data_IF_318793148293
#
_entry.id   IF_318793148293
#
_cell.length_a   1.000
_cell.length_b   1.000
_cell.length_c   1.000
_cell.angle_alpha   90.00
_cell.angle_beta   90.00
_cell.angle_gamma   90.00
#
_symmetry.space_group_name_H-M   'P 1'
#
loop_
_entity.id
_entity.type
_entity.pdbx_description
1 polymer ?
#
# COMPACT_ATOMS: atom_id res chain seq x y z
N UNK A 1 -2.65 -2.10 20.25
CA UNK A 1 -2.53 -3.09 20.85
C UNK A 1 -2.14 -3.82 18.86
N UNK A 2 -0.89 -4.11 18.78
CA UNK A 2 -1.02 -4.62 16.95
C UNK A 2 -1.81 -5.92 17.25
N UNK A 3 -2.15 -5.94 16.05
CA UNK A 3 -2.85 -7.21 15.30
C UNK A 3 -1.82 -8.36 15.19
N UNK A 4 -2.44 -9.35 15.56
CA UNK A 4 -1.28 -10.75 15.34
C UNK A 4 -1.41 -11.44 13.97
N UNK A 5 -2.01 -10.63 12.97
CA UNK A 5 -1.60 -10.83 11.47
C UNK A 5 -0.98 -10.16 11.15
N UNK A 6 -0.79 -9.05 11.08
CA UNK A 6 -0.25 -7.56 10.86
C UNK A 6 -1.01 -6.49 10.30
N UNK A 7 -0.58 -5.32 10.05
CA UNK A 7 -0.43 -3.63 9.65
C UNK A 7 -0.94 -3.23 8.23
N UNK A 8 -1.91 -3.12 8.07
CA UNK A 8 -1.73 -2.35 6.76
C UNK A 8 -1.75 -1.03 6.68
N UNK A 9 -1.62 -0.21 5.83
CA UNK A 9 -1.41 1.31 5.57
C UNK A 9 -2.52 1.18 4.31
N UNK A 10 -3.48 2.05 3.94
CA UNK A 10 -4.01 2.29 2.84
C UNK A 10 -4.25 3.68 2.54
N UNK A 11 -3.48 4.27 1.22
CA UNK A 11 -3.00 5.22 0.90
C UNK A 11 -4.85 5.23 0.00
N UNK A 12 -5.79 6.40 0.23
CA UNK A 12 -6.88 6.55 -0.76
C UNK A 12 -7.55 8.28 0.11
N UNK A 13 -7.67 8.80 -0.70
CA UNK A 13 -8.82 9.96 -0.49
C UNK A 13 -10.26 9.56 -0.86
N UNK A 14 -10.53 8.40 -0.91
CA UNK A 14 -12.19 8.54 -0.90
C UNK A 14 -12.75 7.84 0.44
N UNK A 15 -12.65 8.43 1.47
CA UNK A 15 -13.51 7.99 2.42
C UNK A 15 -14.18 6.96 2.77
N UNK A 16 -15.18 7.10 1.82
CA UNK A 16 -16.35 5.37 2.31
C UNK A 16 -15.74 4.67 1.63
N UNK A 17 -14.50 4.30 0.59
CA UNK A 17 -13.51 2.87 0.36
C UNK A 17 -13.16 2.93 1.73
N UNK A 18 -12.14 3.58 1.92
CA UNK A 18 -11.90 3.46 3.19
C UNK A 18 -12.50 2.82 4.10
N UNK A 19 -13.58 3.15 4.36
CA UNK A 19 -14.40 2.94 5.71
C UNK A 19 -14.75 1.34 5.72
N UNK A 20 -15.53 1.46 4.35
CA UNK A 20 -15.14 -0.37 3.96
C UNK A 20 -14.18 -1.27 3.96
N UNK A 21 -13.42 -0.70 3.73
CA UNK A 21 -11.86 -1.72 3.80
C UNK A 21 -11.21 -1.89 5.07
N UNK A 22 -11.37 -0.82 5.79
CA UNK A 22 -10.98 -0.67 7.48
C UNK A 22 -12.03 -1.78 7.95
N UNK A 23 -13.26 -1.49 7.99
CA UNK A 23 -13.87 -2.32 9.17
C UNK A 23 -13.76 -3.88 7.89
N UNK A 24 -13.29 -4.25 6.96
CA UNK A 24 -13.55 -5.57 6.26
C UNK A 24 -12.47 -6.13 7.26
N UNK A 25 -10.81 -5.49 6.71
CA UNK A 25 -10.05 -5.87 7.24
C UNK A 25 -9.42 -6.20 9.04
N UNK A 26 -9.86 -5.12 9.66
CA UNK A 26 -10.58 -5.28 11.21
C UNK A 26 -11.36 -6.56 11.89
N UNK A 27 -12.48 -6.81 11.17
CA UNK A 27 -13.19 -7.82 11.54
C UNK A 27 -12.26 -9.21 11.40
N UNK A 28 -11.34 -9.52 10.28
CA UNK A 28 -10.12 -10.25 10.03
C UNK A 28 -9.10 -10.65 10.30
N UNK A 29 -8.53 -9.55 11.45
CA UNK A 29 -8.10 -9.50 12.42
C UNK A 29 -6.46 -8.76 12.26
N UNK A 30 -6.87 -7.27 10.92
CA UNK A 30 -5.69 -7.09 10.90
C UNK A 30 -5.68 -5.63 11.36
N UNK A 31 -4.29 -4.99 12.16
CA UNK A 31 -4.60 -3.94 12.44
C UNK A 31 -4.75 -2.65 10.39
N UNK A 32 -5.84 -1.84 10.88
CA UNK A 32 -5.78 -0.62 9.36
C UNK A 32 -5.00 0.45 9.92
N UNK A 33 -4.51 1.21 9.37
CA UNK A 33 -4.20 2.77 8.84
C UNK A 33 -4.25 3.23 7.35
N UNK A 34 -4.93 4.14 7.73
CA UNK A 34 -5.18 5.26 6.46
C UNK A 34 -4.67 6.40 6.29
N UNK A 35 -4.47 6.74 4.79
CA UNK A 35 -3.39 8.19 5.13
C UNK A 35 -4.18 8.79 3.91
N UNK A 36 -4.65 9.92 3.41
CA UNK A 36 -5.90 10.70 2.63
C UNK A 36 -4.34 11.20 1.70
N UNK A 37 -3.34 11.59 2.19
CA UNK A 37 -1.98 11.97 0.77
C UNK A 37 -1.16 11.54 1.30
N UNK A 38 0.09 11.94 -0.03
CA UNK A 38 1.13 11.41 0.20
C UNK A 38 2.48 11.92 1.34
N UNK A 39 2.54 12.59 1.85
CA UNK A 39 2.93 13.51 2.92
C UNK A 39 2.42 12.87 4.23
N UNK A 40 1.52 12.52 4.72
CA UNK A 40 1.08 11.50 5.71
C UNK A 40 1.32 10.31 5.55
N UNK A 41 1.16 9.83 4.36
CA UNK A 41 1.33 8.32 3.97
C UNK A 41 2.82 7.84 3.90
N UNK A 42 4.03 8.79 3.60
CA UNK A 42 5.52 8.72 3.74
C UNK A 42 5.35 8.48 5.36
N UNK A 43 5.60 9.54 6.19
CA UNK A 43 5.53 9.94 7.51
C UNK A 43 4.94 8.52 8.39
N UNK A 44 3.84 7.87 7.61
CA UNK A 44 3.07 6.98 8.56
C UNK A 44 3.64 5.34 8.26
N UNK A 45 4.64 5.20 7.18
CA UNK A 45 5.05 4.03 6.45
C UNK A 45 6.74 4.54 7.06
N UNK A 46 6.99 5.48 7.70
CA UNK A 46 8.21 5.38 8.18
C UNK A 46 8.80 5.63 9.34
N UNK A 47 7.19 5.52 9.79
CA UNK A 47 7.15 5.37 11.58
C UNK A 47 6.65 4.47 12.22
N UNK A 48 5.17 3.71 11.43
CA UNK A 48 4.68 2.67 11.97
C UNK A 48 5.20 1.19 10.93
N UNK A 49 5.77 1.17 10.01
CA UNK A 49 6.64 0.31 9.35
C UNK A 49 5.42 -0.91 8.89
N UNK A 50 4.19 -0.48 8.58
CA UNK A 50 3.50 -1.19 8.29
C UNK A 50 3.80 -2.90 7.18
N UNK A 51 3.04 -4.22 7.48
CA UNK A 51 3.28 -4.86 6.82
C UNK A 51 3.26 -5.29 5.17
N UNK A 52 2.36 -4.51 5.16
CA UNK A 52 2.10 -3.84 3.77
C UNK A 52 1.27 -2.76 3.45
N UNK A 53 1.45 -1.96 2.19
CA UNK A 53 0.67 -0.88 1.54
C UNK A 53 -0.16 -1.57 0.80
N UNK A 54 -1.30 -0.53 1.02
CA UNK A 54 -2.19 -0.64 -0.20
C UNK A 54 -2.31 0.93 -0.70
N UNK A 55 -1.81 1.14 -1.92
CA UNK A 55 -1.69 2.29 -2.65
C UNK A 55 -2.80 2.72 -3.94
N UNK A 56 -3.45 3.98 -3.84
CA UNK A 56 -3.83 4.28 -5.05
C UNK A 56 -2.93 5.13 -6.03
N UNK A 57 -2.82 5.34 -7.02
CA UNK A 57 -1.64 6.15 -8.27
C UNK A 57 -2.51 7.22 -7.89
N UNK A 58 -3.66 7.70 -8.28
CA UNK A 58 -4.42 8.71 -8.10
C UNK A 58 -4.92 9.25 -6.80
N UNK A 59 -3.80 10.49 -6.86
CA UNK A 59 -4.23 10.77 -5.02
C UNK A 59 -4.16 12.53 -5.22
N UNK A 60 -5.58 13.24 -5.13
CA UNK A 60 -5.74 14.85 -5.47
C UNK A 60 -4.40 15.23 -5.25
N UNK A 61 -3.85 16.59 -5.92
CA UNK A 61 -2.87 17.47 -5.13
C UNK A 61 -3.04 18.54 -5.29
N UNK A 62 -3.28 19.31 -4.05
CA UNK A 62 -3.71 20.58 -3.76
C UNK A 62 -2.23 21.50 -4.19
N UNK A 63 -2.05 22.65 -5.14
CA UNK A 63 -1.25 23.60 -5.13
C UNK A 63 -1.78 24.92 -5.41
N UNK A 64 -1.17 26.12 -4.36
CA UNK A 64 -1.99 27.20 -4.73
C UNK A 64 -3.64 27.65 -5.11
N UNK A 65 -3.67 27.05 -4.01
CA UNK A 65 -5.47 26.78 -4.15
C UNK A 65 -6.06 25.82 -5.33
N UNK A 66 -5.75 25.31 -5.92
CA UNK A 66 -5.87 24.35 -6.77
C UNK A 66 -5.83 23.16 -7.20
N UNK A 67 -6.96 22.29 -6.50
CA UNK A 67 -7.06 20.58 -6.96
C UNK A 67 -6.92 20.25 -7.73
N UNK A 68 -5.91 19.44 -8.57
CA UNK A 68 -5.74 18.38 -9.23
C UNK A 68 -5.80 17.27 -9.09
N UNK A 69 -7.50 16.77 -9.26
CA UNK A 69 -8.42 15.64 -8.97
C UNK A 69 -7.95 13.79 -9.29
N UNK A 70 -6.92 14.40 -10.89
CA UNK A 70 -6.28 13.25 -11.55
C UNK A 70 -4.32 13.41 -11.12
N UNK A 71 -4.20 13.77 -10.28
CA UNK A 71 -2.91 13.78 -9.99
C UNK A 71 -2.45 12.19 -10.00
N UNK A 72 -1.59 11.92 -9.93
CA UNK A 72 -0.76 10.91 -10.24
C UNK A 72 0.21 10.58 -9.15
N UNK A 73 0.14 10.95 -7.99
CA UNK A 73 1.29 11.00 -6.92
C UNK A 73 1.33 9.76 -5.94
N UNK A 74 0.58 9.03 -6.25
CA UNK A 74 1.06 7.70 -5.97
C UNK A 74 2.25 6.89 -6.51
N UNK A 75 2.78 7.49 -7.62
CA UNK A 75 3.93 7.21 -8.01
C UNK A 75 5.43 7.59 -7.55
N UNK A 76 5.01 8.84 -6.77
CA UNK A 76 6.14 9.79 -6.05
C UNK A 76 6.72 8.88 -4.68
N UNK A 77 5.03 8.56 -4.30
CA UNK A 77 5.46 8.06 -3.12
C UNK A 77 6.07 6.61 -3.50
N UNK A 78 5.53 5.64 -3.99
CA UNK A 78 6.18 4.43 -4.15
C UNK A 78 8.09 4.57 -4.75
N UNK A 79 8.07 5.62 -5.51
CA UNK A 79 9.53 5.79 -5.71
C UNK A 79 10.15 5.97 -4.41
N UNK A 80 9.82 6.75 -3.42
CA UNK A 80 10.51 7.43 -2.22
C UNK A 80 10.57 6.67 -1.11
N UNK A 81 9.31 6.13 -0.83
CA UNK A 81 9.28 4.62 -0.30
C UNK A 81 10.58 3.23 -0.67
N UNK A 82 10.15 3.04 -2.08
CA UNK A 82 11.60 2.30 -2.37
C UNK A 82 13.37 2.73 -2.46
N UNK A 83 13.18 3.64 -2.54
CA UNK A 83 14.73 4.49 -2.37
C UNK A 83 14.83 4.59 -0.95
N UNK A 84 14.29 4.62 0.04
CA UNK A 84 14.62 4.98 1.37
C UNK A 84 14.91 3.93 1.87
N UNK A 85 16.08 3.55 2.35
CA UNK A 85 16.44 2.03 2.52
C UNK A 85 15.81 1.64 4.42
N UNK A 86 14.95 2.64 4.73
CA UNK A 86 14.29 2.19 6.07
C UNK A 86 12.68 1.63 5.67
N UNK A 87 12.60 1.73 4.62
CA UNK A 87 11.17 2.02 4.17
C UNK A 87 11.44 0.71 2.83
N UNK A 88 12.39 0.64 2.48
CA UNK A 88 12.19 -0.11 1.05
C UNK A 88 11.86 -1.42 0.99
N UNK A 89 11.83 -2.27 2.27
CA UNK A 89 11.63 -3.44 2.45
C UNK A 89 10.10 -3.71 2.53
N UNK A 90 9.22 -2.77 2.79
CA UNK A 90 7.52 -2.54 2.95
C UNK A 90 7.67 -3.10 1.55
N UNK A 91 6.34 -4.30 2.09
CA UNK A 91 5.86 -4.24 0.24
C UNK A 91 4.38 -3.28 -0.21
N UNK A 92 4.60 -2.92 -1.32
CA UNK A 92 3.38 -2.26 -1.69
C UNK A 92 2.63 -2.74 -2.80
N UNK A 93 1.55 -2.97 -2.67
CA UNK A 93 0.43 -3.44 -3.77
C UNK A 93 -0.12 -2.31 -4.01
N UNK A 94 -0.05 -2.00 -5.59
CA UNK A 94 -0.83 -0.84 -5.79
C UNK A 94 -2.48 -1.41 -6.31
N UNK A 95 -3.15 -0.38 -5.51
CA UNK A 95 -4.77 -0.90 -5.56
C UNK A 95 -5.29 0.59 -6.22
N UNK A 96 -5.60 0.36 -7.47
CA UNK A 96 -5.78 1.92 -8.69
C UNK A 96 -7.13 2.16 -9.08
N UNK A 97 -7.33 2.34 -10.07
CA UNK A 97 -8.65 2.62 -11.11
C UNK A 97 -7.46 2.95 -12.14
N UNK A 98 -6.75 2.87 -12.58
CA UNK A 98 -5.94 2.63 -13.96
C UNK A 98 -5.45 1.84 -14.08
N UNK A 99 -6.01 1.34 -15.59
CA UNK A 99 -6.24 -0.29 -16.27
C UNK A 99 -5.10 0.00 -17.41
N UNK A 100 -3.75 0.45 -17.25
CA UNK A 100 -3.63 -0.28 -18.69
C UNK A 100 -2.10 -0.86 -18.43
N UNK A 101 -1.87 -1.63 -19.24
CA UNK A 101 -0.50 -2.75 -19.49
C UNK A 101 0.76 -1.48 -18.88
N UNK A 102 0.54 -0.84 -19.62
CA UNK A 102 2.06 0.19 -19.37
C UNK A 102 2.16 0.73 -17.74
N UNK A 103 0.73 1.05 -16.94
CA UNK A 103 0.87 1.60 -15.76
C UNK A 103 1.10 0.72 -14.35
N UNK A 104 1.01 -0.79 -15.19
CA UNK A 104 1.44 -2.18 -14.40
C UNK A 104 2.90 -2.32 -14.20
N UNK A 105 3.19 -2.19 -15.58
CA UNK A 105 4.49 -2.42 -15.72
C UNK A 105 5.62 -1.20 -15.45
N UNK A 106 5.28 0.38 -15.74
CA UNK A 106 5.39 0.70 -14.65
C UNK A 106 6.08 0.74 -13.37
N UNK A 107 4.78 0.15 -12.63
CA UNK A 107 4.58 -0.29 -11.23
C UNK A 107 5.79 -0.86 -10.85
N UNK A 108 5.72 -2.12 -11.49
CA UNK A 108 6.62 -3.40 -11.38
C UNK A 108 7.79 -2.85 -11.62
N UNK A 109 8.11 -2.36 -12.46
CA UNK A 109 9.60 -1.62 -12.53
C UNK A 109 10.12 -1.09 -11.15
N UNK A 110 9.32 -0.04 -10.93
CA UNK A 110 9.26 0.61 -9.40
C UNK A 110 9.27 -0.49 -8.03
N UNK A 111 9.29 -1.57 -8.38
CA UNK A 111 9.30 -2.52 -7.35
C UNK A 111 7.93 -2.83 -6.53
N UNK A 112 6.91 -2.44 -7.24
CA UNK A 112 5.34 -3.09 -6.63
C UNK A 112 5.28 -4.46 -6.12
N UNK A 113 4.70 -4.78 -5.15
CA UNK A 113 4.84 -6.35 -4.55
C UNK A 113 3.79 -6.75 -5.95
N UNK A 114 2.77 -6.21 -5.94
CA UNK A 114 1.66 -6.24 -7.06
C UNK A 114 0.80 -5.03 -7.86
N UNK A 115 0.27 -5.41 -8.67
CA UNK A 115 -0.94 -4.41 -9.43
C UNK A 115 -2.70 -4.91 -9.57
N UNK A 116 -3.14 -4.06 -9.02
CA UNK A 116 -4.83 -4.71 -8.61
C UNK A 116 -5.61 -3.57 -8.84
N UNK A 117 -6.48 -3.76 -9.93
CA UNK A 117 -7.47 -2.80 -10.90
C UNK A 117 -8.47 -2.82 -9.39
N UNK A 118 -9.01 -1.52 -8.93
CA UNK A 118 -10.04 -1.59 -7.95
C UNK A 118 -11.47 -2.18 -8.09
N UNK A 119 -12.06 -1.97 -9.62
CA UNK A 119 -13.18 -2.60 -10.51
C UNK A 119 -12.91 -4.11 -10.29
N UNK A 120 -12.03 -4.73 -10.28
CA UNK A 120 -11.84 -6.18 -10.65
C UNK A 120 -12.23 -6.66 -9.31
N UNK A 121 -11.68 -6.17 -8.10
CA UNK A 121 -11.78 -7.67 -7.14
C UNK A 121 -12.58 -6.85 -6.07
N UNK A 122 -13.14 -7.85 -5.17
CA UNK A 122 -13.90 -8.06 -3.97
C UNK A 122 -13.17 -7.84 -2.36
N UNK A 123 -13.61 -6.90 -1.71
CA UNK A 123 -12.22 -6.96 -0.35
C UNK A 123 -12.11 -8.59 0.18
N UNK A 124 -12.62 -9.53 -0.16
CA UNK A 124 -12.00 -10.79 0.21
C UNK A 124 -10.50 -11.29 -0.45
N UNK A 125 -11.05 -11.27 -1.54
CA UNK A 125 -9.74 -11.23 -2.52
C UNK A 125 -8.79 -10.54 -2.46
N UNK A 126 -9.00 -9.10 -1.98
CA UNK A 126 -8.13 -8.16 -1.90
C UNK A 126 -7.29 -8.38 -0.43
N UNK A 127 -7.95 -8.99 0.61
CA UNK A 127 -7.34 -9.50 1.50
C UNK A 127 -6.91 -10.58 1.64
N UNK A 128 -7.15 -11.60 0.77
CA UNK A 128 -6.37 -12.66 0.35
C UNK A 128 -5.04 -12.13 -0.41
N UNK A 129 -5.07 -11.83 -0.71
CA UNK A 129 -3.75 -11.35 -2.15
C UNK A 129 -2.79 -10.22 -1.11
N UNK A 130 -3.43 -9.32 -0.25
CA UNK A 130 -2.67 -8.88 0.98
C UNK A 130 -1.55 -9.73 2.15
N UNK A 131 -3.03 -11.10 2.73
CA UNK A 131 -2.25 -11.45 3.58
C UNK A 131 -1.11 -12.45 3.02
N UNK A 132 -0.81 -12.53 1.56
CA UNK A 132 -0.20 -13.77 0.72
C UNK A 132 1.16 -13.17 0.64
N UNK A 133 1.03 -11.66 0.52
CA UNK A 133 2.01 -10.82 0.58
C UNK A 133 3.18 -10.84 1.82
N UNK A 134 2.17 -10.48 2.62
CA UNK A 134 3.06 -10.09 4.08
C UNK A 134 3.13 -11.74 4.15
N UNK A 135 2.87 -12.81 4.43
CA UNK A 135 3.56 -14.33 4.78
C UNK A 135 4.93 -14.21 3.97
N UNK A 136 4.49 -14.11 2.22
CA UNK A 136 6.09 -14.47 1.86
C UNK A 136 7.58 -13.36 2.19
N UNK A 137 6.75 -12.04 2.18
CA UNK A 137 7.92 -11.34 3.00
C UNK A 137 8.10 -11.92 4.08
N UNK A 138 7.29 -12.06 5.27
CA UNK A 138 7.99 -12.59 7.04
C UNK A 138 9.19 -13.51 6.35
N UNK A 139 8.16 -14.85 5.53
CA UNK A 139 9.31 -16.14 5.03
C UNK A 139 10.78 -15.61 4.66
N UNK A 140 10.93 -14.66 3.99
CA UNK A 140 11.89 -14.21 3.18
C UNK A 140 13.03 -13.41 4.38
N UNK A 141 11.86 -12.44 5.16
CA UNK A 141 13.04 -11.91 6.59
C UNK A 141 13.68 -13.37 7.26
N UNK A 142 13.00 -14.06 7.26
CA UNK A 142 13.40 -15.08 8.12
C UNK A 142 14.42 -15.96 7.83
N UNK A 143 14.11 -16.38 6.36
CA UNK A 143 15.35 -16.79 5.61
C UNK A 143 16.83 -16.35 6.14
N UNK A 144 16.65 -14.96 5.54
CA UNK A 144 17.58 -13.94 5.45
C UNK A 144 18.28 -13.69 6.79
N UNK A 145 17.62 -13.92 7.55
CA UNK A 145 18.21 -14.16 9.13
C UNK A 145 18.93 -15.42 9.77
N UNK A 146 18.59 -16.45 9.17
CA UNK A 146 19.03 -17.89 9.29
C UNK A 146 20.24 -18.19 8.56
N UNK A 147 20.55 -17.62 7.41
CA UNK A 147 21.57 -18.05 6.30
C UNK A 147 22.64 -16.60 6.72
N UNK A 148 22.77 -15.87 7.64
CA UNK A 148 22.96 -14.54 7.96
C UNK A 148 24.06 -14.41 8.94
N UNK A 149 23.85 -15.81 9.46
CA UNK A 149 25.31 -16.10 11.01
C UNK A 149 25.99 -17.61 10.56
#
# INVERSE_FOLDING_TARGET
>A
MKSNKGRILFIEDEHNLVDMYHDYFLQNGYDFLSAANIEEALAVTEFEQPDAVLLDIIIPKEEDGWINMIAEQGYDYLAAVKKNPKTKAVPIVVFTNLDTEKDREKCEQMGAAAYIFKREIEPRKLLATVAEIIKKDREKKKLFQANGT
#
